data_IF_256058768784
#
_entry.id   IF_256058768784
#
_cell.length_a   1.000
_cell.length_b   1.000
_cell.length_c   1.000
_cell.angle_alpha   90.00
_cell.angle_beta   90.00
_cell.angle_gamma   90.00
#
_symmetry.space_group_name_H-M   'P 1'
#
loop_
_entity.id
_entity.type
_entity.pdbx_description
1 polymer ?
#
# COMPACT_ATOMS: atom_id res chain seq x y z
N UNK A 1 -13.91 14.08 51.85
CA UNK A 1 -14.38 13.08 50.52
C UNK A 1 -13.18 12.88 49.96
N UNK A 2 -12.87 11.78 50.14
CA UNK A 2 -11.02 11.50 48.85
C UNK A 2 -12.22 11.50 47.15
N UNK A 3 -11.16 11.86 46.77
CA UNK A 3 -10.92 12.19 44.88
C UNK A 3 -10.07 10.54 44.96
N UNK A 4 -10.70 9.56 44.83
CA UNK A 4 -10.19 8.42 44.33
C UNK A 4 -9.57 8.29 42.15
N UNK A 5 -8.32 8.16 43.33
CA UNK A 5 -6.98 8.05 41.88
C UNK A 5 -7.96 7.07 40.73
N UNK A 6 -7.98 7.39 39.52
CA UNK A 6 -8.33 6.80 38.03
C UNK A 6 -6.75 6.54 37.99
N UNK A 7 -6.23 5.16 38.31
CA UNK A 7 -4.84 4.45 37.99
C UNK A 7 -4.94 3.98 36.65
N UNK A 8 -4.51 4.69 35.67
CA UNK A 8 -4.26 4.77 33.94
C UNK A 8 -3.85 3.31 34.17
N UNK A 9 -4.67 2.54 33.78
CA UNK A 9 -4.13 1.06 32.88
C UNK A 9 -2.59 1.03 31.96
N UNK A 10 -1.82 0.43 32.19
CA UNK A 10 -0.55 0.78 30.98
C UNK A 10 -1.18 -0.05 29.74
N UNK A 11 -1.49 0.24 28.95
CA UNK A 11 -1.60 -0.29 27.60
C UNK A 11 -0.61 -0.46 27.11
N UNK A 12 -0.11 -2.41 26.97
CA UNK A 12 0.38 -3.17 26.91
C UNK A 12 1.04 -2.59 25.22
N UNK A 13 1.73 -2.15 25.32
CA UNK A 13 2.46 -1.59 24.26
C UNK A 13 3.05 -3.04 23.36
N UNK A 14 2.50 -3.73 22.52
CA UNK A 14 2.80 -5.05 21.86
C UNK A 14 3.83 -4.90 20.82
N UNK A 15 5.07 -5.32 20.95
CA UNK A 15 5.52 -4.97 20.27
C UNK A 15 5.53 -5.57 18.48
N UNK A 16 5.24 -4.59 17.79
CA UNK A 16 4.77 -4.42 16.39
C UNK A 16 5.75 -5.48 16.54
N UNK A 17 5.68 -6.39 14.98
CA UNK A 17 6.66 -7.41 14.47
C UNK A 17 6.93 -6.80 13.29
N UNK A 18 8.00 -6.85 13.10
CA UNK A 18 8.35 -7.21 11.67
C UNK A 18 7.51 -7.37 10.42
N UNK A 19 6.47 -6.94 9.28
CA UNK A 19 6.49 -8.08 8.24
C UNK A 19 7.36 -8.00 7.06
N UNK A 20 8.29 -7.37 6.86
CA UNK A 20 8.60 -6.88 5.80
C UNK A 20 10.30 -5.90 6.60
N UNK A 21 11.40 -7.10 6.03
CA UNK A 21 12.66 -6.10 6.25
C UNK A 21 13.15 -6.58 5.11
N UNK A 22 14.05 -5.02 4.86
CA UNK A 22 14.87 -4.72 3.47
C UNK A 22 15.84 -4.12 4.19
N UNK A 23 17.06 -4.71 3.99
CA UNK A 23 18.55 -4.37 4.20
C UNK A 23 19.42 -3.90 2.74
N UNK A 24 19.53 -2.37 3.06
CA UNK A 24 20.81 -2.18 1.77
C UNK A 24 20.52 -2.93 0.42
N UNK A 25 19.17 -2.95 0.53
CA UNK A 25 18.54 -3.08 -0.97
C UNK A 25 19.25 -2.20 -2.37
N UNK A 26 19.82 -2.76 -3.17
CA UNK A 26 20.06 -2.44 -4.62
C UNK A 26 20.07 -3.50 -5.72
N UNK A 27 19.51 -1.84 -6.47
CA UNK A 27 18.29 -2.81 -8.19
C UNK A 27 19.39 -2.02 -9.41
N UNK A 28 20.32 -2.80 -10.18
CA UNK A 28 20.66 -2.21 -11.28
C UNK A 28 20.10 -3.07 -12.01
N UNK A 29 19.68 -2.41 -13.28
CA UNK A 29 19.52 -2.93 -14.40
C UNK A 29 20.09 -3.59 -15.58
N UNK A 30 19.88 -3.84 -16.66
CA UNK A 30 21.13 -4.91 -16.96
C UNK A 30 21.44 -3.75 -18.14
N UNK A 31 20.34 -2.34 -18.46
CA UNK A 31 21.08 -1.42 -18.79
C UNK A 31 21.93 -0.30 -18.37
N UNK A 32 22.38 -0.90 -17.31
CA UNK A 32 23.41 -0.36 -16.64
C UNK A 32 22.69 0.27 -15.65
N UNK A 33 21.61 0.77 -15.72
CA UNK A 33 20.47 1.91 -14.71
C UNK A 33 20.51 1.70 -13.36
N UNK A 34 21.17 2.40 -12.03
CA UNK A 34 20.66 2.09 -10.90
C UNK A 34 19.47 2.63 -10.31
N UNK A 35 18.76 1.76 -10.32
CA UNK A 35 16.72 1.89 -9.72
C UNK A 35 17.12 2.15 -7.90
N UNK A 36 17.47 1.33 -7.63
CA UNK A 36 17.88 1.34 -6.19
C UNK A 36 19.33 1.30 -5.34
N UNK A 37 19.63 2.15 -4.64
CA UNK A 37 21.20 2.09 -3.69
C UNK A 37 21.01 1.96 -2.37
N UNK A 38 21.09 0.66 -1.59
CA UNK A 38 21.56 0.46 -0.61
C UNK A 38 20.17 1.19 0.23
N UNK A 39 18.91 0.55 -0.40
CA UNK A 39 17.43 0.76 0.65
C UNK A 39 17.23 0.05 1.06
N UNK A 40 17.06 0.97 2.55
CA UNK A 40 16.55 0.13 4.10
C UNK A 40 15.23 0.39 3.96
N UNK A 41 14.45 -0.57 4.57
CA UNK A 41 12.96 -0.48 5.14
C UNK A 41 12.53 -1.37 6.31
N UNK A 42 11.69 -1.24 7.17
CA UNK A 42 11.63 -1.91 8.03
C UNK A 42 10.06 -1.60 8.33
N UNK A 43 8.92 -2.68 7.62
CA UNK A 43 7.57 -2.18 8.12
C UNK A 43 6.97 -3.13 9.22
N UNK A 44 6.03 -2.57 9.88
CA UNK A 44 5.57 -3.36 11.09
C UNK A 44 3.74 -3.90 10.28
N UNK A 45 3.63 -5.26 11.25
CA UNK A 45 2.62 -5.19 10.49
C UNK A 45 1.03 -4.21 11.46
N UNK A 46 0.21 -3.92 10.41
CA UNK A 46 -0.41 -3.20 10.36
C UNK A 46 -0.42 -1.44 10.62
N UNK A 47 0.77 -1.64 9.75
CA UNK A 47 0.94 -0.64 9.80
C UNK A 47 0.53 0.36 7.92
N UNK A 48 0.13 1.73 7.59
CA UNK A 48 0.12 2.33 6.41
C UNK A 48 1.50 2.96 5.84
N UNK A 49 2.32 2.73 5.22
CA UNK A 49 3.53 3.26 4.89
C UNK A 49 2.81 4.00 3.42
N UNK A 50 3.21 4.85 3.07
CA UNK A 50 3.20 5.84 1.91
C UNK A 50 4.99 5.64 1.43
N UNK A 51 5.52 5.37 0.55
CA UNK A 51 6.67 5.48 -0.01
C UNK A 51 6.36 6.68 -1.22
N UNK A 52 6.69 7.85 -0.76
CA UNK A 52 6.71 9.15 -0.93
C UNK A 52 8.43 10.03 -1.67
N UNK A 53 7.91 10.40 -3.10
CA UNK A 53 8.92 10.98 -4.06
C UNK A 53 8.40 11.45 -5.18
N UNK A 54 9.39 11.97 -5.96
CA UNK A 54 8.86 12.31 -7.36
C UNK A 54 9.09 10.77 -8.41
N UNK A 55 8.72 11.27 -9.67
CA UNK A 55 8.38 10.35 -10.81
C UNK A 55 10.33 9.84 -10.77
N UNK A 56 9.97 8.24 -11.09
CA UNK A 56 11.82 7.76 -11.89
C UNK A 56 12.27 7.66 -10.29
N UNK A 57 12.08 7.96 -9.34
CA UNK A 57 12.76 7.75 -8.03
C UNK A 57 12.95 6.24 -7.24
N UNK A 58 12.36 4.94 -8.08
CA UNK A 58 12.57 3.91 -7.59
C UNK A 58 11.46 3.03 -6.84
N UNK A 59 10.49 4.16 -6.57
CA UNK A 59 9.28 3.48 -5.83
C UNK A 59 8.28 1.95 -6.29
N UNK A 60 7.74 2.01 -7.14
CA UNK A 60 7.39 1.05 -8.53
C UNK A 60 8.48 -0.24 -8.22
N UNK A 61 9.85 0.26 -8.61
CA UNK A 61 10.79 -1.04 -8.69
C UNK A 61 10.59 -1.68 -6.79
N UNK A 62 11.09 -0.52 -5.81
CA UNK A 62 11.12 -0.94 -4.64
C UNK A 62 9.59 -2.19 -4.37
N UNK A 63 8.77 -1.89 -4.67
CA UNK A 63 7.07 -2.37 -4.33
C UNK A 63 7.62 -3.62 -5.15
N UNK A 64 7.82 -3.46 -6.44
CA UNK A 64 7.85 -4.60 -7.42
C UNK A 64 9.18 -5.93 -6.84
N UNK A 65 9.89 -5.74 -6.28
CA UNK A 65 10.82 -6.36 -5.52
C UNK A 65 10.21 -6.96 -3.62
N UNK A 66 9.65 -5.90 -3.10
CA UNK A 66 8.96 -6.58 -2.05
C UNK A 66 7.73 -7.63 -2.77
N UNK A 67 7.15 -7.50 -4.02
CA UNK A 67 6.50 -8.16 -4.10
C UNK A 67 6.51 -9.54 -4.76
N UNK A 68 8.17 -9.90 -5.09
CA UNK A 68 9.17 -10.80 -5.55
C UNK A 68 8.80 -11.23 -6.89
N UNK A 69 8.26 -9.79 -7.97
CA UNK A 69 8.21 -9.86 -9.12
C UNK A 69 9.63 -9.09 -9.74
N UNK A 70 10.53 -8.96 -9.23
CA UNK A 70 11.82 -8.41 -9.17
C UNK A 70 12.91 -8.66 -8.28
N UNK A 71 14.40 -9.05 -8.82
CA UNK A 71 15.14 -9.63 -8.12
C UNK A 71 15.97 -8.27 -7.76
N UNK A 72 16.82 -8.68 -6.62
CA UNK A 72 17.74 -7.60 -6.04
C UNK A 72 18.97 -7.76 -6.45
N UNK A 73 20.22 -6.75 -6.85
CA UNK A 73 21.46 -6.68 -7.23
C UNK A 73 22.76 -6.60 -5.91
N UNK A 74 22.20 -6.51 -4.95
CA UNK A 74 22.74 -6.45 -3.55
C UNK A 74 21.69 -6.17 -2.51
N UNK A 75 22.31 -6.53 -1.14
CA UNK A 75 21.47 -6.11 -0.03
C UNK A 75 20.60 -8.11 0.23
N UNK A 76 19.72 -7.69 0.72
CA UNK A 76 18.12 -8.96 1.48
C UNK A 76 16.97 -8.43 1.82
N UNK A 77 16.37 -9.04 1.50
CA UNK A 77 14.50 -9.05 2.29
C UNK A 77 14.79 -9.90 2.93
N UNK A 78 14.32 -9.58 4.43
CA UNK A 78 13.61 -10.83 5.00
C UNK A 78 11.61 -10.90 5.73
N UNK A 79 11.63 -11.66 5.39
CA UNK A 79 9.79 -11.63 6.09
C UNK A 79 9.69 -12.53 7.28
N UNK A 80 10.20 -11.69 8.32
CA UNK A 80 9.95 -12.53 9.77
C UNK A 80 8.85 -13.04 10.32
N UNK A 81 7.73 -12.70 9.69
CA UNK A 81 6.32 -12.60 10.07
C UNK A 81 5.46 -13.65 9.05
N UNK A 82 6.00 -14.26 7.98
CA UNK A 82 5.39 -14.99 7.06
C UNK A 82 6.29 -16.28 7.02
N UNK A 83 5.54 -17.44 6.64
CA UNK A 83 6.06 -18.34 6.01
C UNK A 83 6.73 -17.97 4.17
N UNK A 84 7.99 -18.89 4.65
CA UNK A 84 8.78 -18.79 2.83
C UNK A 84 8.50 -20.23 2.09
N UNK A 85 8.24 -19.55 0.68
CA UNK A 85 8.60 -20.85 -0.16
C UNK A 85 9.89 -21.00 -0.35
N UNK A 86 10.07 -21.98 -1.15
CA UNK A 86 11.84 -22.25 -2.13
C UNK A 86 11.82 -21.53 -2.54
N UNK A 87 11.52 -20.01 -3.27
CA UNK A 87 11.78 -19.29 -3.99
C UNK A 87 11.99 -17.65 -2.94
N UNK A 88 12.47 -17.97 -1.72
CA UNK A 88 12.81 -16.83 -0.48
C UNK A 88 11.38 -15.78 -0.24
N UNK A 89 10.28 -16.36 -0.97
CA UNK A 89 8.75 -15.33 -0.94
C UNK A 89 8.18 -15.61 -0.09
N UNK A 90 7.13 -14.73 0.61
CA UNK A 90 5.91 -15.26 1.74
C UNK A 90 5.01 -15.57 0.44
N UNK A 91 4.53 -17.30 1.27
CA UNK A 91 3.04 -17.76 0.64
C UNK A 91 1.99 -16.92 1.26
N UNK A 92 1.14 -16.54 -0.53
CA UNK A 92 -0.16 -16.12 -0.66
C UNK A 92 -0.35 -14.96 0.45
N UNK A 93 1.07 -14.16 1.04
CA UNK A 93 0.45 -13.15 2.45
C UNK A 93 0.38 -11.80 1.36
N UNK A 94 0.92 -11.71 0.23
CA UNK A 94 0.42 -10.20 -0.82
C UNK A 94 -0.51 -10.17 -2.15
N UNK A 95 -0.69 -8.99 -1.33
CA UNK A 95 -1.90 -8.50 -2.60
C UNK A 95 -1.08 -7.36 -3.22
N UNK A 96 -1.37 -7.59 -4.75
CA UNK A 96 -0.86 -6.42 -5.52
C UNK A 96 -1.78 -5.64 -6.42
N UNK A 97 -1.94 -4.06 -6.21
CA UNK A 97 -2.84 -3.47 -6.65
C UNK A 97 -1.82 -2.66 -7.90
N UNK A 98 -2.00 -2.50 -9.13
CA UNK A 98 -1.35 -1.92 -10.09
C UNK A 98 -1.79 -0.93 -10.45
N UNK A 99 -0.86 0.73 -11.25
CA UNK A 99 -1.12 1.22 -11.47
C UNK A 99 -2.72 1.70 -12.44
N UNK A 100 -2.58 0.46 -13.07
CA UNK A 100 -3.22 0.79 -13.88
C UNK A 100 -4.15 -0.98 -13.39
N UNK A 101 -5.43 -0.68 -13.32
CA UNK A 101 -6.65 -1.94 -12.84
C UNK A 101 -6.02 -2.72 -13.45
N UNK A 102 -5.81 -3.52 -14.21
CA UNK A 102 -5.52 -4.99 -15.44
C UNK A 102 -6.10 -5.70 -15.15
N UNK A 103 -7.91 -5.64 -15.61
CA UNK A 103 -8.80 -6.33 -15.23
C UNK A 103 -9.15 -6.98 -16.75
N UNK A 104 -9.11 -8.51 -16.99
CA UNK A 104 -9.19 -8.99 -18.27
C UNK A 104 -10.60 -8.94 -18.51
N UNK A 105 -10.47 -8.11 -19.76
CA UNK A 105 -11.77 -7.87 -20.34
C UNK A 105 -12.71 -8.52 -20.77
N UNK A 106 -12.43 -9.71 -21.18
CA UNK A 106 -13.46 -10.92 -20.84
C UNK A 106 -13.87 -11.79 -19.98
N UNK A 107 -13.14 -11.30 -19.17
CA UNK A 107 -14.24 -11.83 -17.85
C UNK A 107 -15.07 -10.97 -17.34
N UNK A 108 -16.33 -11.51 -16.28
CA UNK A 108 -16.89 -10.81 -15.32
C UNK A 108 -16.16 -10.02 -14.26
N UNK A 109 -16.51 -9.07 -13.45
CA UNK A 109 -16.30 -8.53 -12.05
C UNK A 109 -15.90 -9.72 -11.50
N UNK A 110 -17.00 -10.61 -11.01
CA UNK A 110 -16.87 -12.06 -10.53
C UNK A 110 -15.65 -12.61 -11.01
N UNK A 111 -15.63 -13.17 -12.13
CA UNK A 111 -14.13 -13.90 -12.81
C UNK A 111 -13.14 -12.83 -12.80
N UNK A 112 -13.40 -11.94 -12.72
CA UNK A 112 -11.75 -11.06 -12.52
C UNK A 112 -11.25 -11.24 -10.79
N UNK A 113 -12.02 -10.66 -9.88
CA UNK A 113 -11.92 -11.22 -8.45
C UNK A 113 -11.40 -12.89 -8.43
N UNK A 114 -12.27 -13.64 -8.41
CA UNK A 114 -11.92 -15.40 -8.73
C UNK A 114 -10.18 -15.80 -8.82
N UNK A 115 -10.13 -14.92 -10.12
CA UNK A 115 -8.37 -15.49 -10.59
C UNK A 115 -7.63 -15.55 -9.91
N UNK A 116 -7.30 -15.16 -8.17
CA UNK A 116 -6.32 -15.66 -7.37
C UNK A 116 -6.43 -16.82 -6.96
N UNK A 117 -7.91 -16.95 -6.74
CA UNK A 117 -7.95 -18.00 -5.57
C UNK A 117 -8.61 -19.36 -6.76
N UNK A 118 -8.77 -19.19 -8.02
CA UNK A 118 -8.39 -20.29 -9.23
C UNK A 118 -6.75 -20.42 -8.92
N UNK A 119 -6.18 -19.69 -9.40
CA UNK A 119 -4.71 -20.04 -9.51
C UNK A 119 -4.18 -20.73 -8.11
N UNK A 120 -4.92 -20.94 -7.13
CA UNK A 120 -4.15 -21.81 -6.09
C UNK A 120 -5.58 -23.26 -5.99
N UNK A 121 -6.04 -23.23 -6.66
CA UNK A 121 -7.03 -24.63 -7.08
C UNK A 121 -8.16 -24.63 -6.37
N UNK A 122 -8.60 -23.24 -5.81
CA UNK A 122 -9.73 -23.26 -5.07
C UNK A 122 -11.51 -23.44 -6.21
N UNK A 123 -11.76 -24.16 -5.75
CA UNK A 123 -13.24 -24.49 -7.20
C UNK A 123 -14.29 -22.93 -6.87
N UNK A 124 -14.84 -23.04 -8.18
CA UNK A 124 -15.78 -21.52 -7.88
C UNK A 124 -16.76 -21.32 -6.92
N UNK A 125 -17.27 -22.33 -6.70
CA UNK A 125 -18.13 -23.02 -5.48
C UNK A 125 -17.94 -22.36 -3.87
N UNK A 126 -16.58 -23.14 -3.82
CA UNK A 126 -15.85 -22.84 -2.34
C UNK A 126 -15.76 -21.22 -2.81
N UNK A 127 -15.12 -20.62 -3.51
CA UNK A 127 -14.43 -19.32 -3.86
C UNK A 127 -15.65 -18.17 -3.72
N UNK A 128 -16.81 -18.99 -4.00
CA UNK A 128 -18.10 -17.60 -3.91
C UNK A 128 -18.20 -17.05 -2.66
N UNK A 129 -18.18 -17.33 -1.70
CA UNK A 129 -18.43 -16.06 -0.37
C UNK A 129 -17.38 -15.48 -0.48
N UNK A 130 -16.22 -15.81 -0.49
CA UNK A 130 -15.10 -14.82 -0.03
C UNK A 130 -14.95 -13.71 -1.49
N UNK A 131 -15.58 -14.19 -2.60
CA UNK A 131 -15.25 -13.27 -3.62
C UNK A 131 -16.56 -12.26 -3.40
N UNK A 132 -17.86 -12.75 -2.82
CA UNK A 132 -19.21 -11.45 -2.36
C UNK A 132 -18.18 -10.86 -1.38
N UNK A 133 -17.53 -11.17 -0.43
CA UNK A 133 -17.04 -10.60 0.52
C UNK A 133 -16.42 -9.70 0.55
N UNK A 134 -15.03 -9.92 -0.67
CA UNK A 134 -14.29 -9.00 -1.31
C UNK A 134 -15.32 -7.59 -1.58
N UNK A 135 -16.40 -8.22 -2.83
CA UNK A 135 -16.96 -7.13 -3.49
C UNK A 135 -17.46 -6.07 -2.68
N UNK A 136 -18.31 -6.64 -1.56
CA UNK A 136 -19.24 -6.07 -0.35
C UNK A 136 -18.21 -4.64 0.11
N UNK A 137 -16.69 -5.34 0.41
CA UNK A 137 -15.45 -4.43 1.03
C UNK A 137 -15.19 -3.39 0.14
N UNK A 138 -15.46 -3.58 -1.14
CA UNK A 138 -15.37 -2.16 -2.03
C UNK A 138 -16.65 -1.79 -2.78
N UNK A 139 -17.66 -2.22 -2.31
CA UNK A 139 -19.17 -1.84 -2.85
C UNK A 139 -19.38 -2.00 -4.11
N UNK A 140 -19.52 -3.14 -4.30
CA UNK A 140 -19.06 -3.62 -5.68
C UNK A 140 -19.91 -4.66 -5.37
N UNK A 141 -20.72 -5.45 -4.91
CA UNK A 141 -21.24 -6.72 -4.63
C UNK A 141 -23.01 -6.63 -5.98
N UNK A 142 -23.21 -5.78 -6.57
CA UNK A 142 -24.14 -5.43 -6.99
C UNK A 142 -23.94 -5.63 -8.59
N UNK A 143 -22.80 -5.29 -8.99
CA UNK A 143 -22.05 -5.45 -10.18
C UNK A 143 -21.23 -7.01 -10.35
N UNK A 144 -21.33 -8.07 -9.71
CA UNK A 144 -20.34 -9.24 -10.05
C UNK A 144 -20.31 -10.13 -11.29
N UNK A 145 -21.64 -9.76 -12.32
CA UNK A 145 -21.97 -10.18 -13.48
C UNK A 145 -21.71 -9.23 -14.66
N UNK A 146 -21.12 -7.42 -14.11
CA UNK A 146 -20.77 -6.91 -15.28
C UNK A 146 -19.39 -7.30 -15.76
N UNK A 147 -18.89 -6.67 -16.86
CA UNK A 147 -17.85 -6.78 -17.33
C UNK A 147 -17.27 -5.63 -17.75
N UNK A 148 -15.63 -5.75 -17.48
CA UNK A 148 -14.89 -4.06 -17.19
C UNK A 148 -15.27 -3.13 -18.20
N UNK A 149 -15.97 -2.99 -18.97
CA UNK A 149 -16.46 -1.97 -20.47
C UNK A 149 -17.31 -0.99 -19.47
N UNK A 150 -18.44 -2.13 -18.93
CA UNK A 150 -19.49 -1.49 -18.07
C UNK A 150 -18.52 -0.32 -17.71
N UNK A 151 -18.06 -0.51 -16.73
CA UNK A 151 -17.13 0.34 -15.53
C UNK A 151 -16.79 1.29 -15.51
N UNK A 152 -16.79 2.19 -14.80
CA UNK A 152 -16.18 3.47 -14.64
C UNK A 152 -14.71 3.05 -14.26
N UNK A 153 -13.77 4.08 -14.12
CA UNK A 153 -12.56 3.86 -13.76
C UNK A 153 -12.17 3.94 -12.20
N UNK A 154 -12.86 4.28 -11.73
CA UNK A 154 -12.72 3.94 -9.88
C UNK A 154 -13.37 3.00 -9.73
N UNK A 155 -14.38 2.49 -10.32
CA UNK A 155 -15.60 0.66 -10.06
C UNK A 155 -14.30 -0.76 -10.69
N UNK A 156 -13.60 0.33 -11.92
CA UNK A 156 -12.26 -0.99 -12.03
C UNK A 156 -11.62 -0.54 -11.16
N UNK A 157 -10.71 0.17 -10.67
CA UNK A 157 -9.93 0.27 -9.60
C UNK A 157 -10.29 -0.60 -8.15
N UNK A 158 -11.37 -0.40 -7.97
CA UNK A 158 -12.16 -1.23 -6.91
C UNK A 158 -12.27 -2.83 -7.30
N UNK A 159 -12.33 -3.22 -8.72
CA UNK A 159 -12.12 -4.59 -8.82
C UNK A 159 -11.14 -5.17 -8.41
N UNK A 160 -9.97 -4.18 -8.90
CA UNK A 160 -8.56 -4.72 -9.22
C UNK A 160 -8.17 -4.96 -7.25
N UNK A 161 -8.56 -3.67 -6.59
CA UNK A 161 -8.66 -4.13 -4.93
C UNK A 161 -9.10 -4.99 -4.49
N UNK A 162 -10.60 -5.24 -4.80
CA UNK A 162 -11.37 -7.06 -4.29
C UNK A 162 -10.47 -7.99 -4.97
N UNK A 163 -9.64 -7.96 -5.90
CA UNK A 163 -9.26 -9.24 -6.49
C UNK A 163 -7.86 -9.17 -5.46
N UNK A 164 -7.31 -8.58 -5.11
CA UNK A 164 -6.11 -8.48 -4.07
C UNK A 164 -6.11 -8.71 -3.11
N UNK A 165 -7.43 -8.11 -2.27
CA UNK A 165 -7.52 -8.48 -0.86
C UNK A 165 -8.95 -10.31 -1.12
N UNK A 166 -8.85 -10.39 -1.93
CA UNK A 166 -9.68 -12.50 -1.82
C UNK A 166 -8.73 -13.32 -1.29
N UNK A 167 -7.90 -12.99 -1.09
CA UNK A 167 -6.45 -14.11 -1.24
C UNK A 167 -6.40 -13.88 0.72
N UNK A 168 -7.51 -12.93 1.17
CA UNK A 168 -7.03 -12.36 2.59
C UNK A 168 -5.63 -12.54 2.99
N UNK A 169 -4.55 -11.33 2.03
CA UNK A 169 -3.35 -11.12 2.29
C UNK A 169 -3.02 -10.41 3.42
N UNK A 170 -1.58 -10.33 4.05
CA UNK A 170 -1.25 -9.89 5.26
C UNK A 170 -0.62 -8.31 4.82
N UNK A 171 -0.33 -7.84 3.29
CA UNK A 171 0.22 -6.97 2.61
C UNK A 171 -0.06 -6.78 1.66
N UNK A 172 -0.95 -5.76 1.53
CA UNK A 172 -0.95 -4.87 0.22
C UNK A 172 -0.08 -3.64 -0.21
N UNK A 173 0.42 -4.00 -1.49
CA UNK A 173 1.05 -3.05 -2.11
C UNK A 173 0.04 -2.57 -3.32
N UNK A 174 0.19 -1.09 -2.75
CA UNK A 174 -0.38 -0.07 -4.29
C UNK A 174 0.43 0.38 -4.28
N UNK A 175 0.53 0.07 -6.03
CA UNK A 175 1.38 0.87 -6.76
C UNK A 175 0.84 2.17 -7.88
N UNK A 176 0.67 3.39 -6.97
CA UNK A 176 0.08 4.78 -7.49
C UNK A 176 -1.44 4.41 -8.19
N UNK A 177 -2.27 4.19 -7.59
CA UNK A 177 -3.50 3.12 -8.14
C UNK A 177 -4.66 4.62 -8.39
N UNK A 178 -4.83 5.69 -7.88
CA UNK A 178 -5.43 6.31 -8.26
C UNK A 178 -4.55 7.81 -8.81
N UNK A 179 -3.24 7.42 -9.54
CA UNK A 179 -3.02 8.81 -10.18
C UNK A 179 -3.45 9.26 -12.11
N UNK A 180 -4.44 8.27 -12.20
CA UNK A 180 -5.05 8.37 -13.54
C UNK A 180 -6.54 8.96 -13.20
N UNK A 181 -7.24 9.14 -11.82
CA UNK A 181 -8.47 9.15 -11.81
C UNK A 181 -8.36 10.83 -11.44
N UNK A 182 -10.13 11.24 -11.83
CA UNK A 182 -10.61 12.71 -11.16
C UNK A 182 -10.52 12.67 -9.87
N UNK A 183 -10.28 13.87 -9.27
CA UNK A 183 -9.96 14.23 -7.98
C UNK A 183 -11.32 13.87 -6.88
N UNK A 184 -12.17 13.86 -7.74
CA UNK A 184 -13.83 13.64 -6.73
C UNK A 184 -13.57 11.79 -6.33
N UNK A 185 -13.60 11.12 -7.64
CA UNK A 185 -13.21 10.04 -7.46
C UNK A 185 -11.93 9.54 -6.65
N UNK A 186 -11.32 10.15 -6.81
CA UNK A 186 -9.65 10.06 -6.06
C UNK A 186 -10.09 9.93 -4.66
N UNK A 187 -10.41 11.15 -4.18
CA UNK A 187 -10.94 11.46 -3.03
C UNK A 187 -11.71 10.09 -2.23
N UNK A 188 -12.72 9.35 -3.12
CA UNK A 188 -13.87 8.94 -2.46
C UNK A 188 -13.14 7.27 -2.44
N UNK A 189 -12.07 6.62 -3.78
CA UNK A 189 -11.37 5.62 -3.39
C UNK A 189 -10.29 5.96 -2.05
N UNK A 190 -9.19 7.00 -1.82
CA UNK A 190 -8.46 7.21 -0.46
C UNK A 190 -10.29 6.93 1.05
N UNK A 191 -10.94 7.38 1.03
CA UNK A 191 -11.39 7.17 1.79
C UNK A 191 -12.40 5.44 1.64
N UNK A 192 -12.71 4.89 1.35
CA UNK A 192 -12.83 3.42 1.16
C UNK A 192 -11.05 2.77 1.06
N UNK A 193 -9.98 2.95 0.99
CA UNK A 193 -9.17 2.36 1.35
C UNK A 193 -8.65 2.78 2.77
N UNK A 194 -8.86 3.71 3.15
CA UNK A 194 -8.80 4.45 4.85
C UNK A 194 -9.42 3.29 5.87
N UNK A 195 -10.64 3.45 4.99
CA UNK A 195 -11.66 2.29 6.00
C UNK A 195 -11.31 1.09 5.96
N UNK A 196 -11.02 0.28 4.99
CA UNK A 196 -10.99 -1.27 4.71
C UNK A 196 -9.27 -1.03 5.96
N UNK A 197 -8.31 -0.35 5.70
CA UNK A 197 -6.82 -0.44 6.56
C UNK A 197 -7.72 -0.07 8.11
N UNK A 198 -8.61 0.56 8.43
CA UNK A 198 -8.78 0.57 10.05
C UNK A 198 -9.49 -0.41 10.43
N UNK A 199 -10.25 -0.65 9.36
CA UNK A 199 -11.31 -1.82 9.60
C UNK A 199 -10.99 -3.51 9.57
N UNK A 200 -9.68 -3.71 8.67
CA UNK A 200 -9.03 -5.03 8.48
C UNK A 200 -7.72 -4.99 9.80
N UNK A 201 -7.14 -3.87 9.40
CA UNK A 201 -5.93 -3.98 10.38
C UNK A 201 -4.67 -4.80 9.36
N UNK A 202 -4.92 -4.61 7.79
CA UNK A 202 -3.71 -4.80 7.03
C UNK A 202 -2.87 -4.13 7.06
N UNK A 203 -1.69 -4.57 6.52
CA UNK A 203 -0.24 -4.31 6.62
C UNK A 203 -0.58 -3.18 4.99
N UNK A 204 -0.25 -1.88 4.57
CA UNK A 204 -0.41 -1.53 3.45
C UNK A 204 1.06 -0.97 3.16
N UNK A 205 1.56 -0.92 1.65
CA UNK A 205 2.85 0.03 1.16
C UNK A 205 1.88 0.75 0.37
N UNK A 206 1.87 2.26 0.08
CA UNK A 206 1.45 2.99 -0.96
C UNK A 206 1.84 3.83 -1.78
N UNK A 207 2.22 3.46 -2.96
CA UNK A 207 3.27 4.40 -3.49
C UNK A 207 2.24 5.45 -4.33
N UNK A 208 2.74 7.02 -4.19
CA UNK A 208 2.22 7.94 -4.31
C UNK A 208 3.34 8.95 -4.65
N UNK A 209 3.20 9.69 -5.66
CA UNK A 209 3.80 11.42 -5.88
C UNK A 209 3.00 12.52 -4.97
N UNK A 210 1.88 12.16 -4.35
CA UNK A 210 1.06 12.92 -3.73
C UNK A 210 1.32 13.14 -2.18
N UNK A 211 1.53 14.02 -1.94
CA UNK A 211 1.81 14.79 -0.67
C UNK A 211 0.31 14.57 0.33
N UNK A 212 -0.54 15.13 -0.38
CA UNK A 212 -1.83 14.88 0.00
C UNK A 212 -2.51 13.61 0.16
N UNK A 213 -1.98 12.58 -0.79
CA UNK A 213 -2.95 11.51 -0.54
C UNK A 213 -1.45 10.20 0.84
N UNK A 214 -0.69 10.78 0.62
CA UNK A 214 0.67 10.25 1.94
C UNK A 214 -0.11 10.81 3.23
N UNK A 215 -0.29 11.88 3.63
CA UNK A 215 -0.78 12.77 4.95
C UNK A 215 -2.11 12.16 4.90
N UNK A 216 -2.98 11.81 4.37
CA UNK A 216 -4.17 11.46 4.46
C UNK A 216 -4.14 9.79 4.81
N UNK A 217 -3.87 9.37 4.02
CA UNK A 217 -3.23 7.81 3.95
C UNK A 217 -2.35 7.40 5.35
N UNK A 218 -1.61 7.53 5.32
CA UNK A 218 -0.80 6.91 6.21
C UNK A 218 -0.08 7.47 7.14
N UNK A 219 0.25 5.78 8.20
CA UNK A 219 0.64 6.90 9.93
C UNK A 219 2.25 6.97 9.69
N UNK A 220 3.15 6.34 8.36
CA UNK A 220 3.97 6.82 8.36
C UNK A 220 4.38 6.91 6.90
N UNK A 221 5.25 7.95 6.63
CA UNK A 221 5.92 8.54 4.98
C UNK A 221 7.45 7.83 5.16
N UNK A 222 7.52 7.74 4.33
CA UNK A 222 9.18 7.09 3.76
C UNK A 222 9.34 7.93 2.12
N UNK A 223 10.33 9.01 2.30
CA UNK A 223 10.18 10.08 1.40
C UNK A 223 11.45 9.44 0.62
N UNK A 224 11.47 9.42 -0.42
CA UNK A 224 12.57 9.01 -1.43
C UNK A 224 12.99 9.80 -3.00
N UNK A 225 14.65 9.81 -2.39
CA UNK A 225 15.07 11.15 -3.42
C UNK A 225 15.50 9.78 -4.99
N UNK A 226 15.73 10.46 -5.76
CA UNK A 226 16.13 10.03 -6.99
C UNK A 226 17.68 9.72 -7.75
N UNK A 227 18.29 9.22 -8.34
CA UNK A 227 19.44 9.00 -9.15
C UNK A 227 20.51 8.60 -8.23
N UNK A 228 20.67 7.80 -7.49
CA UNK A 228 19.30 6.70 -7.66
C UNK A 228 18.42 6.32 -6.61
N UNK A 229 17.67 5.90 -6.43
CA UNK A 229 16.66 5.83 -5.38
C UNK A 229 17.25 5.27 -3.61
N UNK A 230 16.84 5.86 -3.09
CA UNK A 230 17.32 5.71 -1.53
C UNK A 230 16.17 6.28 -0.65
N UNK A 231 16.45 6.08 0.29
CA UNK A 231 15.35 6.96 1.81
C UNK A 231 15.71 8.19 1.66
N UNK A 232 15.42 9.24 1.61
CA UNK A 232 15.81 10.19 2.20
C UNK A 232 15.30 11.16 3.34
N UNK A 233 14.15 11.04 3.55
CA UNK A 233 13.57 10.30 5.39
C UNK A 233 12.54 9.74 5.41
N UNK A 234 12.29 9.32 6.74
CA UNK A 234 11.63 8.17 7.16
C UNK A 234 10.45 8.39 8.45
N UNK A 235 9.42 9.34 8.75
CA UNK A 235 8.68 9.72 9.87
C UNK A 235 7.51 9.55 10.33
N UNK A 236 6.88 9.12 11.49
CA UNK A 236 5.80 8.88 11.76
C UNK A 236 4.99 9.80 11.45
N UNK A 237 4.00 10.31 11.26
CA UNK A 237 2.49 10.46 11.16
C UNK A 237 1.95 10.75 13.20
N UNK A 238 1.73 11.61 13.31
CA UNK A 238 0.98 11.63 14.62
C UNK A 238 -0.32 11.96 13.91
N UNK A 239 -1.11 10.90 13.94
CA UNK A 239 -2.21 10.72 13.52
C UNK A 239 -3.23 10.07 14.19
N UNK A 240 -4.75 10.37 14.49
CA UNK A 240 -5.53 10.10 15.45
C UNK A 240 -5.81 8.49 14.59
N UNK A 241 -6.06 7.73 14.64
CA UNK A 241 -6.58 6.58 14.34
C UNK A 241 -8.10 6.72 13.51
N UNK A 242 -8.69 7.55 13.95
CA UNK A 242 -9.83 7.61 13.48
C UNK A 242 -9.79 9.07 12.96
N UNK A 243 -9.58 9.08 11.50
CA UNK A 243 -9.69 10.21 10.31
C UNK A 243 -11.44 10.61 9.57
N UNK A 244 -12.35 10.99 10.04
CA UNK A 244 -13.83 11.36 9.68
C UNK A 244 -13.19 12.17 8.53
N UNK A 245 -14.33 13.07 7.93
CA UNK A 245 -14.50 13.92 7.25
C UNK A 245 -14.07 15.11 7.58
N UNK A 246 -13.81 15.05 8.41
CA UNK A 246 -12.76 16.80 8.97
C UNK A 246 -11.36 16.69 9.15
N UNK A 247 -10.88 15.51 9.04
CA UNK A 247 -9.67 15.46 9.13
C UNK A 247 -9.15 16.06 7.73
N UNK A 248 -9.56 16.12 6.35
CA UNK A 248 -9.14 17.05 5.70
C UNK A 248 -8.45 18.72 5.71
N UNK A 249 -9.34 19.00 6.48
CA UNK A 249 -9.67 20.67 7.19
C UNK A 249 -8.79 20.56 8.77
N UNK A 250 -8.60 19.77 9.01
CA UNK A 250 -7.40 19.71 10.44
C UNK A 250 -6.37 20.33 10.51
N UNK A 251 -5.77 20.77 11.87
CA UNK A 251 -4.52 21.22 12.11
C UNK A 251 -3.19 19.96 11.50
N UNK A 252 -3.92 19.09 12.20
CA UNK A 252 -2.78 18.12 12.17
C UNK A 252 -2.82 16.86 10.85
N UNK A 253 -3.89 17.52 9.67
CA UNK A 253 -3.29 17.29 8.00
C UNK A 253 -2.58 18.31 8.17
N UNK A 254 -3.01 19.73 8.23
CA UNK A 254 -2.08 20.92 7.40
C UNK A 254 -0.84 20.41 7.92
N UNK A 255 0.02 20.14 8.88
CA UNK A 255 1.48 20.14 9.81
C UNK A 255 1.89 18.35 8.66
N UNK A 256 1.16 17.68 8.49
CA UNK A 256 1.29 16.15 8.23
C UNK A 256 1.51 16.90 6.40
N UNK A 257 1.08 17.35 5.90
CA UNK A 257 1.23 17.75 4.80
C UNK A 257 2.56 18.87 4.15
N UNK A 258 2.49 19.88 5.54
CA UNK A 258 3.70 20.58 5.08
C UNK A 258 5.24 19.78 5.77
N UNK A 259 5.14 19.04 6.10
CA UNK A 259 6.02 18.03 6.90
C UNK A 259 6.44 17.21 5.45
N UNK A 260 5.76 16.47 4.79
CA UNK A 260 5.99 15.55 3.64
C UNK A 260 6.63 16.63 2.74
N UNK A 261 5.90 17.73 2.43
CA UNK A 261 6.23 18.83 1.27
C UNK A 261 7.27 19.00 1.45
N UNK A 262 8.11 19.11 2.44
CA UNK A 262 9.38 20.10 3.13
C UNK A 262 10.34 19.13 2.81
N UNK A 263 10.20 17.59 2.93
CA UNK A 263 11.00 16.57 3.05
C UNK A 263 10.90 16.17 1.34
N UNK A 264 9.93 16.33 0.44
CA UNK A 264 9.89 15.91 -0.78
C UNK A 264 11.02 17.29 -1.63
N UNK A 265 10.48 18.04 -0.73
CA UNK A 265 11.70 19.54 -1.75
C UNK A 265 13.14 19.22 -1.55
N UNK A 266 12.94 19.08 -0.14
CA UNK A 266 15.12 18.52 0.19
C UNK A 266 15.51 17.58 -0.83
N UNK A 267 14.26 16.65 -0.81
CA UNK A 267 14.83 15.28 -1.71
C UNK A 267 15.08 15.24 -2.95
N UNK A 268 14.53 16.29 -3.33
CA UNK A 268 14.62 16.69 -4.59
C UNK A 268 15.48 17.85 -4.95
N UNK A 269 15.58 19.12 -4.09
CA UNK A 269 16.77 19.91 -4.31
C UNK A 269 18.37 19.24 -4.46
N UNK A 270 18.25 18.15 -3.73
CA UNK A 270 19.72 17.30 -3.33
C UNK A 270 20.31 16.58 -4.16
N UNK A 271 19.35 16.82 -5.93
CA UNK A 271 19.87 16.18 -6.96
C UNK A 271 20.00 17.07 -7.92
N UNK A 272 20.26 18.04 -7.68
CA UNK A 272 20.75 19.74 -8.69
C UNK A 272 22.21 19.62 -8.61
N UNK A 273 23.15 19.24 -7.32
CA UNK A 273 24.31 19.49 -7.51
C UNK A 273 25.51 18.54 -7.66
N UNK A 274 24.78 17.49 -8.48
CA UNK A 274 25.92 16.78 -9.50
C UNK A 274 25.83 17.01 -10.86
#
# INVERSE_FOLDING_TARGET
MSLAEIKAVPSKETKKRPLVVMQSVSKVFSSGTTALSGMSLTVESGEFVSLLGPSGCGKSTALRIIAGLGDITAGKIDWPSSRINSKGLPEGDIGFVFQEPTLMPWKTVFGNVYLPLKLRGISKAEARDRIVEALATVGLQDFADAYPRELSGGMKMRVSIARALVTKPKLLLMDEPFAALDEITRQKLNDDVLRLWQTTGITVIFVTHSVFESAYLSNRIVVMKARPGRVHADFPLMTSLERDSHYRTSEQYRQACETASRSLIEAIGGSEEH
#
